data_IF_612681828119
#
_entry.id   IF_612681828119
#
_cell.length_a   1.000
_cell.length_b   1.000
_cell.length_c   1.000
_cell.angle_alpha   90.00
_cell.angle_beta   90.00
_cell.angle_gamma   90.00
#
_symmetry.space_group_name_H-M   'P 1'
#
loop_
_entity.id
_entity.type
_entity.pdbx_description
1 polymer ?
#
# COMPACT_ATOMS: atom_id res chain seq x y z
N UNK A 1 -8.14 34.60 9.65
CA UNK A 1 -7.70 33.36 8.47
C UNK A 1 -6.52 33.25 8.23
N UNK A 2 -5.85 33.11 9.12
CA UNK A 2 -4.02 32.21 9.02
C UNK A 2 -4.20 31.07 10.13
N UNK A 3 -5.32 30.99 10.60
CA UNK A 3 -5.27 29.90 11.79
C UNK A 3 -5.37 28.27 10.72
N UNK A 4 -6.29 28.46 9.63
CA UNK A 4 -6.64 27.35 8.97
C UNK A 4 -5.85 27.15 7.95
N UNK A 5 -4.71 27.17 7.69
CA UNK A 5 -3.61 26.89 7.07
C UNK A 5 -2.51 26.11 7.45
N UNK A 6 -2.61 26.17 8.57
CA UNK A 6 -1.09 25.57 9.51
C UNK A 6 -1.84 24.19 10.25
N UNK A 7 -2.86 23.72 9.93
CA UNK A 7 -3.62 22.54 11.08
C UNK A 7 -3.33 21.19 10.56
N UNK A 8 -3.09 21.55 8.82
CA UNK A 8 -4.00 20.17 8.19
C UNK A 8 -2.88 19.59 7.45
N UNK A 9 -1.25 19.87 7.71
CA UNK A 9 0.03 18.82 7.55
C UNK A 9 0.18 18.19 8.62
N UNK A 10 -0.39 16.96 8.59
CA UNK A 10 -0.37 16.12 9.83
C UNK A 10 -1.29 16.25 10.86
N UNK A 11 -2.40 16.68 10.80
CA UNK A 11 -3.57 17.04 12.01
C UNK A 11 -4.09 15.65 11.64
N UNK A 12 -5.08 14.74 12.45
CA UNK A 12 -6.23 14.22 12.86
C UNK A 12 -7.15 14.96 11.56
N UNK A 13 -8.09 14.10 10.58
CA UNK A 13 -8.90 14.23 9.94
C UNK A 13 -9.97 15.12 11.14
N UNK A 14 -10.26 16.06 10.57
CA UNK A 14 -11.60 17.25 10.94
C UNK A 14 -12.95 16.25 11.17
N UNK A 15 -13.47 16.32 11.78
CA UNK A 15 -15.17 14.97 11.85
C UNK A 15 -16.02 15.36 11.14
N UNK A 16 -16.06 16.52 10.28
CA UNK A 16 -17.18 17.00 9.50
C UNK A 16 -16.84 16.45 7.99
N UNK A 17 -15.76 16.08 7.42
CA UNK A 17 -14.94 15.67 6.38
C UNK A 17 -15.43 14.47 5.77
N UNK A 18 -15.55 14.20 4.61
CA UNK A 18 -16.10 12.99 4.02
C UNK A 18 -14.54 12.08 3.95
N UNK A 19 -14.64 10.88 4.65
CA UNK A 19 -13.96 10.32 5.08
C UNK A 19 -13.97 8.51 3.96
N UNK A 20 -12.66 8.23 3.40
CA UNK A 20 -12.53 7.19 2.14
C UNK A 20 -11.68 6.39 3.59
N UNK A 21 -12.33 5.07 3.40
CA UNK A 21 -11.58 4.09 4.16
C UNK A 21 -10.87 2.92 3.10
N UNK A 22 -9.79 2.66 3.17
CA UNK A 22 -9.07 1.30 2.62
C UNK A 22 -8.93 0.47 3.54
N UNK A 23 -8.98 -0.75 3.23
CA UNK A 23 -8.62 -2.08 3.86
C UNK A 23 -7.46 -2.96 3.24
N UNK A 24 -5.85 -2.22 3.66
CA UNK A 24 -4.85 -2.66 3.06
C UNK A 24 -3.91 -3.46 3.77
N UNK A 25 -3.30 -4.71 2.98
CA UNK A 25 -1.92 -6.06 3.53
C UNK A 25 -0.98 -5.71 3.04
N UNK A 26 0.13 -5.59 3.33
CA UNK A 26 1.10 -6.09 2.65
C UNK A 26 1.70 -7.49 2.79
N UNK A 27 2.00 -8.23 1.23
CA UNK A 27 1.67 -9.60 1.45
C UNK A 27 3.10 -10.15 0.57
N UNK A 28 3.83 -11.29 0.92
CA UNK A 28 4.26 -12.00 0.38
C UNK A 28 4.03 -12.12 -0.95
N UNK A 29 4.23 -12.42 -2.34
CA UNK A 29 3.88 -12.38 -3.52
C UNK A 29 5.40 -12.82 -4.76
N UNK A 30 4.78 -13.90 -5.41
CA UNK A 30 5.67 -14.64 -6.18
C UNK A 30 5.28 -13.61 -7.52
N UNK A 31 6.61 -12.59 -7.90
CA UNK A 31 5.92 -11.45 -9.17
C UNK A 31 6.30 -12.47 -10.61
N UNK A 32 5.93 -12.21 -11.38
CA UNK A 32 6.27 -13.10 -12.65
C UNK A 32 7.20 -11.86 -13.61
N UNK A 33 8.24 -11.90 -14.03
CA UNK A 33 9.17 -11.07 -14.51
C UNK A 33 8.83 -11.10 -16.05
N UNK A 34 8.78 -11.92 -16.61
CA UNK A 34 8.88 -12.80 -18.47
C UNK A 34 7.66 -13.40 -18.45
N UNK A 35 7.41 -13.60 -19.83
CA UNK A 35 6.65 -14.84 -20.92
C UNK A 35 7.15 -16.15 -20.37
N UNK A 36 8.60 -16.13 -20.04
CA UNK A 36 9.19 -17.71 -19.97
C UNK A 36 8.71 -18.17 -18.64
N UNK A 37 8.45 -17.31 -17.57
CA UNK A 37 7.96 -17.85 -16.39
C UNK A 37 9.37 -17.50 -14.95
N UNK A 38 10.25 -16.90 -15.47
CA UNK A 38 11.25 -16.56 -14.63
C UNK A 38 10.06 -15.65 -13.36
N UNK A 39 10.13 -15.49 -12.33
CA UNK A 39 9.86 -15.47 -11.15
C UNK A 39 10.60 -14.83 -10.23
N UNK A 40 10.64 -13.45 -8.92
CA UNK A 40 10.77 -12.99 -8.40
C UNK A 40 9.71 -13.63 -6.93
N UNK A 41 10.37 -14.04 -5.69
CA UNK A 41 9.69 -13.85 -4.81
C UNK A 41 9.59 -12.53 -4.00
N UNK A 42 8.74 -11.85 -4.04
CA UNK A 42 8.54 -10.20 -3.55
C UNK A 42 7.49 -9.80 -2.85
N UNK A 43 7.28 -8.23 -2.33
CA UNK A 43 6.84 -8.28 -1.68
C UNK A 43 5.56 -7.51 -2.56
N UNK A 44 4.50 -7.48 -1.83
CA UNK A 44 3.39 -5.78 -2.35
C UNK A 44 2.15 -5.68 -1.76
N UNK A 45 1.60 -4.30 -1.67
CA UNK A 45 0.59 -3.98 -1.61
C UNK A 45 -0.64 -4.23 -1.96
N UNK A 46 -1.97 -4.82 -1.38
CA UNK A 46 -2.74 -4.90 -2.10
C UNK A 46 -4.00 -4.31 -1.09
N UNK A 47 -5.28 -4.24 -1.79
CA UNK A 47 -6.33 -4.18 -1.08
C UNK A 47 -6.85 -5.79 -0.63
N UNK A 48 -7.26 -5.28 0.71
CA UNK A 48 -7.38 -7.14 1.22
C UNK A 48 -8.69 -7.80 0.31
N UNK A 49 -9.89 -7.37 -0.38
CA UNK A 49 -10.64 -7.59 -0.93
C UNK A 49 -10.24 -8.43 -2.26
N UNK A 50 -8.94 -8.47 -2.71
CA UNK A 50 -8.02 -8.65 -3.38
C UNK A 50 -7.40 -9.40 -3.60
N UNK A 51 -6.97 -9.78 -2.49
CA UNK A 51 -5.97 -11.25 -2.36
C UNK A 51 -6.34 -12.34 -2.59
N UNK A 52 -7.35 -12.85 -2.72
CA UNK A 52 -8.06 -14.10 -3.12
C UNK A 52 -7.48 -14.26 -4.88
N UNK A 53 -7.59 -12.97 -5.25
CA UNK A 53 -7.61 -12.72 -6.83
C UNK A 53 -5.57 -12.77 -7.25
N UNK A 54 -4.79 -12.29 -6.64
CA UNK A 54 -3.43 -12.40 -6.29
C UNK A 54 -3.26 -13.81 -5.80
N UNK A 55 -3.73 -14.49 -5.40
CA UNK A 55 -3.26 -15.94 -4.89
C UNK A 55 -3.68 -16.92 -6.18
N UNK A 56 -4.79 -16.82 -6.78
CA UNK A 56 -5.57 -17.60 -7.72
C UNK A 56 -4.31 -16.82 -9.27
N UNK A 57 -3.86 -15.98 -9.10
CA UNK A 57 -3.14 -15.80 -10.19
C UNK A 57 -1.29 -16.28 -10.30
N UNK A 58 -1.32 -16.38 -8.64
CA UNK A 58 0.39 -17.29 -8.07
C UNK A 58 -0.31 -18.66 -8.73
N UNK A 59 -1.02 -19.25 -8.33
CA UNK A 59 -1.43 -20.37 -8.81
C UNK A 59 -1.63 -21.02 -9.95
N UNK A 60 -1.91 -19.50 -11.10
CA UNK A 60 -2.04 -19.91 -12.73
C UNK A 60 -0.93 -19.99 -13.35
N UNK A 61 -0.11 -18.54 -12.65
CA UNK A 61 1.00 -18.49 -12.81
C UNK A 61 2.23 -19.68 -12.17
N UNK A 62 2.36 -20.94 -12.02
CA UNK A 62 2.64 -22.01 -11.00
C UNK A 62 2.67 -22.91 -12.26
N UNK A 63 1.77 -23.00 -12.26
CA UNK A 63 0.43 -24.31 -13.19
C UNK A 63 1.28 -24.19 -14.76
N UNK A 64 1.08 -22.46 -15.09
CA UNK A 64 1.97 -22.29 -16.02
C UNK A 64 3.20 -22.74 -16.60
N UNK A 65 4.24 -22.47 -15.66
CA UNK A 65 5.65 -22.60 -14.98
C UNK A 65 5.78 -24.25 -15.68
N UNK A 66 5.50 -25.26 -14.46
CA UNK A 66 5.39 -26.61 -14.64
C UNK A 66 4.52 -27.34 -15.92
N UNK A 67 3.75 -27.06 -16.39
CA UNK A 67 3.00 -27.61 -17.53
C UNK A 67 3.90 -27.23 -18.48
N UNK A 68 4.88 -25.96 -19.05
CA UNK A 68 5.25 -25.72 -20.39
C UNK A 68 4.28 -25.41 -21.15
N UNK A 69 3.62 -24.69 -20.50
CA UNK A 69 2.46 -23.86 -21.12
C UNK A 69 2.77 -22.61 -22.23
N UNK A 70 2.00 -22.71 -22.87
CA UNK A 70 2.38 -20.67 -24.02
C UNK A 70 2.81 -19.99 -22.67
N UNK A 71 3.81 -19.32 -23.31
CA UNK A 71 4.34 -18.11 -22.25
C UNK A 71 3.40 -16.80 -22.19
N UNK A 72 2.53 -16.74 -23.16
CA UNK A 72 1.91 -16.31 -23.00
C UNK A 72 0.31 -16.36 -22.54
N UNK A 73 0.10 -17.52 -21.99
CA UNK A 73 -0.84 -17.96 -20.20
C UNK A 73 -0.40 -16.91 -19.19
N UNK A 74 1.29 -16.80 -19.05
CA UNK A 74 1.79 -16.59 -18.12
C UNK A 74 1.31 -14.49 -18.25
N UNK A 75 0.74 -14.29 -16.77
CA UNK A 75 0.25 -12.74 -16.61
C UNK A 75 1.63 -12.26 -16.31
N UNK A 76 1.58 -10.69 -17.08
CA UNK A 76 2.70 -9.87 -16.45
C UNK A 76 2.82 -8.51 -16.12
N UNK A 77 1.36 -8.71 -14.81
CA UNK A 77 1.39 -7.42 -14.65
C UNK A 77 0.13 -6.74 -14.63
N UNK A 78 0.03 -6.67 -16.10
CA UNK A 78 -0.36 -5.75 -16.88
C UNK A 78 -2.30 -6.06 -17.35
N UNK A 79 -2.79 -4.91 -17.63
CA UNK A 79 -4.46 -4.96 -17.96
C UNK A 79 -5.32 -6.01 -17.32
N UNK A 80 -6.12 -5.85 -15.60
CA UNK A 80 -6.42 -6.60 -15.11
C UNK A 80 -5.56 -7.83 -14.24
N UNK A 81 -4.48 -8.12 -14.70
CA UNK A 81 -4.19 -8.77 -13.82
C UNK A 81 -3.90 -8.57 -12.43
N UNK A 82 -3.96 -9.09 -11.29
CA UNK A 82 -4.47 -8.68 -9.76
C UNK A 82 -3.01 -8.60 -9.21
N UNK A 83 -1.89 -8.95 -9.50
CA UNK A 83 -0.24 -8.71 -9.45
C UNK A 83 -0.14 -7.71 -10.07
N UNK A 84 -0.38 -6.42 -9.80
CA UNK A 84 0.48 -5.02 -10.16
C UNK A 84 0.27 -3.64 -9.38
N UNK A 85 1.25 -3.28 -9.54
CA UNK A 85 1.33 -1.91 -8.46
C UNK A 85 -0.02 -1.14 -7.96
N UNK A 86 0.00 -1.24 -6.46
CA UNK A 86 -1.02 -0.97 -5.78
C UNK A 86 -1.15 0.43 -5.91
N UNK A 87 -2.69 0.80 -5.58
CA UNK A 87 -2.80 2.17 -5.94
C UNK A 87 -4.09 2.83 -5.22
N UNK A 88 -4.26 4.05 -4.65
CA UNK A 88 -5.37 4.19 -4.19
C UNK A 88 -5.85 5.84 -4.40
N UNK A 89 -7.18 6.04 -4.32
CA UNK A 89 -7.29 7.21 -4.80
C UNK A 89 -8.24 8.10 -3.56
N UNK A 90 -7.61 9.48 -3.44
CA UNK A 90 -8.40 10.26 -2.76
C UNK A 90 -8.53 11.73 -3.33
N UNK A 91 -9.98 12.10 -3.33
CA UNK A 91 -10.01 14.12 -3.33
C UNK A 91 -9.63 15.16 -2.52
N UNK A 92 -8.79 15.75 -2.66
CA UNK A 92 -9.04 16.99 -1.89
C UNK A 92 -10.42 17.30 -1.28
N UNK A 93 -10.01 17.85 0.37
CA UNK A 93 -10.56 17.62 1.57
C UNK A 93 -11.59 16.27 1.92
N UNK A 94 -10.78 15.25 1.41
CA UNK A 94 -11.27 14.25 2.10
C UNK A 94 -10.37 13.84 3.18
N UNK A 95 -11.14 13.28 4.36
CA UNK A 95 -10.15 12.52 5.12
C UNK A 95 -9.96 10.86 4.59
N UNK A 96 -8.73 10.28 4.38
CA UNK A 96 -7.74 8.91 4.22
C UNK A 96 -8.22 8.42 5.55
N UNK A 97 -8.20 7.40 5.44
CA UNK A 97 -8.12 5.68 6.33
C UNK A 97 -7.85 4.81 5.74
N UNK A 98 -6.42 4.23 6.09
CA UNK A 98 -6.02 3.52 5.66
C UNK A 98 -5.93 2.06 7.00
N UNK A 99 -6.95 0.92 7.12
CA UNK A 99 -6.39 0.16 7.84
C UNK A 99 -5.12 -0.80 7.75
N UNK A 100 -3.93 -0.85 7.96
CA UNK A 100 -3.16 -1.67 7.22
C UNK A 100 -2.99 -2.78 8.16
N UNK A 101 -2.66 -4.17 7.46
CA UNK A 101 -1.69 -5.01 8.10
C UNK A 101 -1.07 -5.60 7.33
N UNK A 102 -0.05 -5.99 8.45
CA UNK A 102 1.23 -6.53 7.75
C UNK A 102 0.49 -8.00 7.89
N UNK A 103 0.97 -8.55 6.54
CA UNK A 103 1.04 -10.38 6.42
C UNK A 103 2.00 -10.42 6.23
N UNK A 104 3.21 -9.93 5.92
CA UNK A 104 4.72 -10.78 5.98
C UNK A 104 4.76 -12.19 6.54
N UNK A 105 5.54 -12.76 5.92
CA UNK A 105 6.27 -13.88 6.64
C UNK A 105 6.92 -14.05 8.14
N UNK A 106 7.84 -12.79 7.95
CA UNK A 106 8.95 -12.43 9.23
C UNK A 106 9.51 -11.01 9.00
N UNK A 107 8.72 -10.18 8.55
CA UNK A 107 9.49 -8.90 8.19
C UNK A 107 8.18 -7.70 8.44
N UNK A 108 8.88 -6.82 8.92
CA UNK A 108 8.57 -5.06 9.31
C UNK A 108 7.45 -5.24 8.24
N UNK A 109 6.52 -4.30 8.35
CA UNK A 109 6.25 -3.30 7.04
C UNK A 109 5.98 -1.99 7.66
N UNK A 110 5.87 -0.91 7.18
CA UNK A 110 5.28 0.36 7.01
C UNK A 110 4.37 0.62 5.67
N UNK A 111 3.56 1.90 6.05
CA UNK A 111 2.85 2.44 5.11
C UNK A 111 3.14 3.88 4.82
N UNK A 112 3.76 4.60 4.57
CA UNK A 112 3.92 5.79 4.42
C UNK A 112 3.99 6.49 3.14
N UNK A 113 3.49 7.63 3.01
CA UNK A 113 2.96 8.69 1.74
C UNK A 113 4.43 10.12 1.45
N UNK A 114 5.21 9.58 0.50
CA UNK A 114 6.04 10.60 0.05
C UNK A 114 5.28 11.95 -0.23
N UNK A 115 5.97 12.70 -0.32
CA UNK A 115 5.54 14.22 -0.73
C UNK A 115 4.65 15.28 0.46
N UNK A 116 3.90 16.04 0.13
CA UNK A 116 3.01 16.91 0.97
C UNK A 116 2.10 16.48 1.87
N UNK A 117 1.57 15.02 2.30
CA UNK A 117 0.95 14.49 2.60
C UNK A 117 1.73 13.77 3.88
N UNK A 118 0.94 13.73 4.97
CA UNK A 118 1.66 13.33 6.11
C UNK A 118 1.01 12.31 6.74
N UNK A 119 0.87 10.67 7.08
CA UNK A 119 0.11 10.01 7.27
C UNK A 119 0.87 10.08 8.98
N UNK A 120 -0.97 10.36 9.78
CA UNK A 120 -1.23 9.58 11.47
C UNK A 120 -1.11 8.58 11.65
N UNK A 121 -0.56 8.05 12.62
CA UNK A 121 -1.20 6.82 13.09
C UNK A 121 -2.24 6.78 14.40
N UNK A 122 -3.08 6.17 14.42
CA UNK A 122 -4.18 5.90 15.21
C UNK A 122 -4.30 6.57 16.52
N UNK A 123 -2.88 6.51 16.99
CA UNK A 123 -1.87 7.53 17.85
C UNK A 123 -1.80 8.87 17.78
N UNK A 124 -2.34 9.21 17.12
CA UNK A 124 -1.71 10.88 16.61
C UNK A 124 -0.60 11.13 16.49
N UNK A 125 0.35 10.16 16.09
CA UNK A 125 2.01 10.38 16.27
C UNK A 125 1.63 10.46 14.53
N UNK A 126 3.06 11.83 14.05
CA UNK A 126 3.50 11.37 12.80
C UNK A 126 4.01 10.23 12.35
N UNK A 127 3.34 9.24 10.96
CA UNK A 127 4.20 8.04 10.36
C UNK A 127 5.44 8.90 9.82
N UNK A 128 6.49 8.91 10.71
CA UNK A 128 7.91 9.12 10.04
C UNK A 128 8.64 7.18 10.51
N UNK A 129 9.95 7.01 9.58
CA UNK A 129 10.44 5.56 9.87
C UNK A 129 10.59 6.01 11.46
N UNK A 130 11.00 7.29 12.18
CA UNK A 130 11.47 7.02 13.21
C UNK A 130 10.46 7.20 14.44
N UNK A 131 9.13 7.13 14.31
CA UNK A 131 8.03 6.99 15.10
C UNK A 131 7.22 5.95 15.13
N UNK A 132 6.90 5.57 16.23
CA UNK A 132 6.02 4.35 16.80
C UNK A 132 4.58 4.71 16.02
N UNK A 133 4.76 3.24 15.37
CA UNK A 133 3.49 2.98 14.35
C UNK A 133 4.24 3.26 13.10
N UNK A 134 5.36 4.29 12.60
CA UNK A 134 5.71 3.60 11.49
C UNK A 134 6.52 2.39 10.76
N UNK A 135 6.31 1.66 11.84
CA UNK A 135 7.18 0.20 11.86
C UNK A 135 5.36 -0.65 12.37
N UNK A 136 5.16 -1.78 11.16
CA UNK A 136 4.10 -2.99 11.65
C UNK A 136 4.78 -4.46 11.91
N UNK A 137 5.17 -5.11 13.08
CA UNK A 137 5.49 -6.21 12.56
C UNK A 137 4.58 -6.82 12.19
N UNK A 138 5.14 -8.35 11.98
CA UNK A 138 4.37 -9.25 10.84
C UNK A 138 3.47 -10.03 12.15
N UNK A 139 2.45 -9.87 11.35
CA UNK A 139 1.41 -10.06 11.57
C UNK A 139 0.00 -9.40 12.52
N UNK A 140 0.55 -8.04 12.65
CA UNK A 140 0.43 -6.55 13.51
C UNK A 140 -0.74 -5.90 12.25
N UNK A 141 -1.48 -4.91 12.91
CA UNK A 141 -2.58 -3.66 12.57
C UNK A 141 -2.30 -2.67 12.90
N UNK A 142 -2.31 -1.51 11.99
CA UNK A 142 -2.18 -0.15 11.82
C UNK A 142 -2.68 0.41 11.59
N UNK A 143 -3.71 1.44 11.87
CA UNK A 143 -4.82 2.49 11.08
C UNK A 143 -4.02 3.51 11.33
N UNK A 144 -4.07 4.58 9.68
CA UNK A 144 -3.08 5.33 9.67
C UNK A 144 -4.38 6.25 8.93
N UNK A 145 -4.30 7.51 8.99
CA UNK A 145 -5.46 8.81 9.22
C UNK A 145 -4.38 9.61 8.43
N UNK A 146 -4.94 10.16 7.46
CA UNK A 146 -4.67 11.72 7.15
C UNK A 146 -5.42 12.75 6.62
N UNK A 147 -5.73 13.80 6.65
CA UNK A 147 -6.32 14.53 6.11
C UNK A 147 -5.84 15.38 4.28
N UNK A 148 -6.44 15.16 3.65
CA UNK A 148 -5.80 15.81 2.27
C UNK A 148 -6.26 17.00 2.18
N UNK A 149 -5.48 18.25 2.13
CA UNK A 149 -6.00 19.66 2.18
C UNK A 149 -6.84 20.50 0.97
N UNK A 150 -7.55 20.90 0.97
CA UNK A 150 -8.18 21.65 -0.26
C UNK A 150 -7.41 22.40 -1.27
N UNK A 151 -6.36 22.36 -0.79
CA UNK A 151 -5.30 22.93 -1.30
C UNK A 151 -4.03 22.69 -1.76
N UNK A 152 -4.34 21.04 -1.62
CA UNK A 152 -3.25 20.06 -2.21
C UNK A 152 -3.34 20.09 -3.78
N UNK A 153 -2.07 19.88 -4.77
CA UNK A 153 -1.59 20.20 -5.64
C UNK A 153 -2.09 18.48 -6.26
N UNK A 154 -3.04 18.32 -7.28
CA UNK A 154 -3.39 17.27 -7.99
C UNK A 154 -2.43 16.48 -8.18
N UNK A 155 -2.01 15.32 -8.11
CA UNK A 155 -0.73 14.47 -8.48
C UNK A 155 -0.98 13.07 -7.42
N UNK A 156 0.36 12.35 -8.28
CA UNK A 156 0.76 11.21 -7.53
C UNK A 156 1.73 10.98 -6.60
N UNK A 157 0.98 10.68 -5.47
CA UNK A 157 2.01 10.10 -4.29
C UNK A 157 2.65 8.73 -3.86
N UNK A 158 3.78 8.71 -3.88
CA UNK A 158 4.38 6.88 -3.98
C UNK A 158 4.12 6.63 -2.70
N UNK A 159 3.64 5.46 -2.76
CA UNK A 159 3.38 4.07 -1.22
C UNK A 159 4.68 4.00 -1.18
N UNK A 160 5.40 3.54 0.75
CA UNK A 160 7.04 3.24 0.30
C UNK A 160 6.76 2.50 1.52
N UNK A 161 7.56 1.53 1.93
CA UNK A 161 7.95 0.55 3.36
C UNK A 161 9.25 1.42 3.73
N UNK A 162 9.42 2.13 4.64
CA UNK A 162 10.34 2.28 5.20
C UNK A 162 10.94 1.65 6.84
N UNK A 163 9.98 0.50 6.83
CA UNK A 163 10.26 -0.25 8.27
C UNK A 163 11.30 -1.65 8.06
N UNK A 164 11.18 -2.05 6.25
CA UNK A 164 12.55 -3.10 5.78
C UNK A 164 13.93 -2.64 5.72
N UNK A 165 14.94 -3.41 5.93
CA UNK A 165 16.19 -2.94 5.93
C UNK A 165 16.28 -2.71 4.48
N UNK A 166 15.63 -2.67 3.28
CA UNK A 166 16.00 -2.55 1.66
C UNK A 166 14.64 -1.33 1.72
N UNK A 167 14.33 -0.22 1.04
CA UNK A 167 13.28 0.26 0.94
C UNK A 167 13.16 0.19 -0.54
N UNK A 168 13.87 -0.72 -1.54
CA UNK A 168 13.12 -0.87 -2.45
C UNK A 168 12.43 -2.08 -2.76
N UNK A 169 12.17 -3.08 -1.43
CA UNK A 169 11.78 -4.37 -1.00
C UNK A 169 9.97 -3.97 -1.58
N UNK A 170 9.07 -2.70 -2.00
CA UNK A 170 7.78 -3.21 -2.07
C UNK A 170 7.11 -1.76 -2.96
#
# INVERSE_FOLDING_TARGET
TEAAAKVYKGAHCPSNVPTKTYEVSAINVEITLNQWGDFYPGYMYVLDKNIDKVRAEEEKNAAARESELDPGAVSNGLQGDAIQPFMIRANQGDCLRVKFTNRLEDEDAGFQVNGSAMIISSTGQPDTAATPGAIVPAGEKQVYEWYIPIDEQEGGHMIQNHAGRDPSSL
#
